data_IF_245235983294
#
_entry.id   IF_245235983294
#
_cell.length_a   1.000
_cell.length_b   1.000
_cell.length_c   1.000
_cell.angle_alpha   90.00
_cell.angle_beta   90.00
_cell.angle_gamma   90.00
#
_symmetry.space_group_name_H-M   'P 1'
#
loop_
_entity.id
_entity.type
_entity.pdbx_description
1 polymer ?
#
# COMPACT_ATOMS: atom_id res chain seq x y z
N UNK A 1 11.47 15.60 24.55
CA UNK A 1 10.69 15.95 25.47
C UNK A 1 11.82 16.91 26.55
N UNK A 2 11.06 18.11 26.71
CA UNK A 2 11.96 19.19 28.01
C UNK A 2 11.48 19.02 29.02
N UNK A 3 11.89 19.24 30.08
CA UNK A 3 11.67 19.13 31.49
C UNK A 3 11.05 18.11 32.27
N UNK A 4 11.13 16.80 31.96
CA UNK A 4 10.87 15.80 31.99
C UNK A 4 9.12 15.48 32.56
N UNK A 5 8.40 16.03 31.56
CA UNK A 5 7.08 15.99 31.70
C UNK A 5 6.27 14.96 31.40
N UNK A 6 7.08 13.92 30.84
CA UNK A 6 6.80 12.71 31.04
C UNK A 6 8.00 12.01 31.74
N UNK A 7 8.02 10.62 32.38
CA UNK A 7 9.06 9.68 32.97
C UNK A 7 9.84 8.99 31.61
N UNK A 8 10.61 9.05 31.42
CA UNK A 8 11.44 8.06 30.49
C UNK A 8 11.58 6.80 30.55
N UNK A 9 10.57 5.91 31.51
CA UNK A 9 10.35 4.71 31.64
C UNK A 9 8.92 4.92 30.53
N UNK A 10 8.20 5.73 30.80
CA UNK A 10 6.81 5.47 29.88
C UNK A 10 7.00 5.80 28.68
N UNK A 11 8.47 6.47 27.85
CA UNK A 11 8.28 6.47 27.05
C UNK A 11 8.34 5.39 25.50
N UNK A 12 9.15 3.88 26.20
CA UNK A 12 9.08 2.96 25.52
C UNK A 12 7.15 2.63 25.06
N UNK A 13 6.56 2.65 26.46
CA UNK A 13 5.01 2.47 26.63
C UNK A 13 4.23 3.39 25.24
N UNK A 14 4.51 4.28 24.99
CA UNK A 14 4.26 5.17 24.13
C UNK A 14 3.93 4.96 22.77
N UNK A 15 5.52 4.67 22.37
CA UNK A 15 6.20 3.98 21.21
C UNK A 15 5.30 2.77 20.90
N UNK A 16 4.97 1.71 21.78
CA UNK A 16 4.41 0.69 21.56
C UNK A 16 3.01 0.99 21.07
N UNK A 17 2.69 1.82 21.77
CA UNK A 17 0.86 2.23 21.30
C UNK A 17 0.83 2.88 20.55
N UNK A 18 1.99 3.46 19.59
CA UNK A 18 1.80 3.96 18.30
C UNK A 18 1.72 3.23 17.37
N UNK A 19 3.06 2.08 17.39
CA UNK A 19 3.14 1.19 16.66
C UNK A 19 1.98 0.25 15.93
N UNK A 20 1.51 -0.37 17.37
CA UNK A 20 0.26 -1.33 17.12
C UNK A 20 -0.70 -0.91 16.32
N UNK A 21 -1.11 0.76 16.96
CA UNK A 21 -2.24 1.46 16.27
C UNK A 21 -1.42 1.70 14.47
N UNK A 22 -0.49 1.75 14.56
CA UNK A 22 -0.47 1.88 13.03
C UNK A 22 -0.53 0.54 12.37
N UNK A 23 -0.24 -0.51 13.08
CA UNK A 23 -0.13 -2.03 12.40
C UNK A 23 -1.78 -2.37 12.39
N UNK A 24 -2.68 -1.63 13.05
CA UNK A 24 -4.16 -1.98 13.23
C UNK A 24 -4.78 -1.26 12.14
N UNK A 25 -4.23 -0.28 11.69
CA UNK A 25 -5.04 1.08 11.14
C UNK A 25 -5.77 1.99 11.55
N UNK A 26 -5.59 2.72 10.57
CA UNK A 26 -6.83 3.96 11.17
C UNK A 26 -8.08 4.24 10.28
N UNK A 27 -8.26 3.82 8.76
CA UNK A 27 -9.06 4.29 7.84
C UNK A 27 -9.38 3.25 7.21
N UNK A 28 -9.12 2.07 7.15
CA UNK A 28 -9.48 0.85 6.30
C UNK A 28 -9.07 -0.40 6.79
N UNK A 29 -8.48 -0.13 8.32
CA UNK A 29 -7.71 -1.24 8.61
C UNK A 29 -6.04 -2.31 8.00
N UNK A 30 -6.04 -0.93 7.08
CA UNK A 30 -4.68 -0.88 6.39
C UNK A 30 -3.51 -0.69 7.37
N UNK A 31 -2.50 -1.38 7.57
CA UNK A 31 -1.06 -0.96 7.95
C UNK A 31 -0.73 0.73 7.66
N UNK A 32 -0.86 1.55 8.83
CA UNK A 32 -0.13 3.12 8.26
C UNK A 32 1.25 3.06 8.26
N UNK A 33 2.09 3.55 7.16
CA UNK A 33 3.02 3.62 6.82
C UNK A 33 3.51 5.01 6.39
N UNK A 34 5.33 5.40 6.39
CA UNK A 34 5.95 6.56 6.17
C UNK A 34 5.25 7.67 6.69
N UNK A 35 4.89 7.58 8.56
CA UNK A 35 4.87 8.24 8.81
C UNK A 35 6.22 8.54 10.03
N UNK A 36 6.19 9.73 10.56
CA UNK A 36 7.37 10.24 12.09
C UNK A 36 6.33 10.42 12.81
N UNK A 37 6.63 9.86 13.94
CA UNK A 37 5.86 9.98 15.55
C UNK A 37 6.56 10.85 16.18
N UNK A 38 6.75 12.09 16.89
CA UNK A 38 7.31 13.00 17.66
C UNK A 38 6.66 13.80 18.68
N UNK A 39 7.51 12.35 19.90
CA UNK A 39 6.61 12.95 21.65
C UNK A 39 7.40 14.14 21.83
N UNK A 40 6.45 15.25 22.02
CA UNK A 40 7.14 16.82 22.23
C UNK A 40 6.49 17.37 23.76
N UNK A 41 5.72 16.70 24.10
CA UNK A 41 4.61 16.87 25.08
C UNK A 41 4.39 15.92 25.92
N UNK A 42 3.22 16.17 27.13
CA UNK A 42 2.94 15.22 28.24
C UNK A 42 2.73 15.64 29.11
N UNK A 43 2.30 14.79 30.45
CA UNK A 43 2.00 14.95 31.46
C UNK A 43 1.77 13.77 32.60
N UNK A 44 1.46 13.71 33.81
CA UNK A 44 1.59 12.38 34.25
C UNK A 44 1.16 12.68 35.61
N UNK A 45 0.33 11.66 36.74
CA UNK A 45 0.01 11.48 37.78
C UNK A 45 0.57 10.39 38.37
N UNK A 46 1.24 10.98 39.86
CA UNK A 46 2.09 9.31 39.90
C UNK A 46 1.08 8.68 40.73
N UNK A 47 0.08 8.69 40.74
CA UNK A 47 -0.20 7.10 41.05
C UNK A 47 -1.66 6.55 40.23
N UNK A 48 -2.18 7.41 39.32
CA UNK A 48 -2.98 6.46 38.19
C UNK A 48 -2.41 6.12 37.09
N UNK A 49 -0.81 6.61 36.52
CA UNK A 49 -0.17 6.81 35.51
C UNK A 49 0.92 5.51 35.76
N UNK A 50 0.26 4.63 34.40
CA UNK A 50 1.00 3.64 34.10
C UNK A 50 1.16 3.16 32.94
N UNK A 51 2.18 2.17 32.46
CA UNK A 51 2.54 1.48 31.31
C UNK A 51 1.44 1.35 30.24
N UNK A 52 0.34 0.66 30.32
CA UNK A 52 -0.90 0.54 29.91
C UNK A 52 -1.62 1.83 29.42
N UNK A 53 -2.05 2.98 30.41
CA UNK A 53 -1.97 4.34 30.05
C UNK A 53 -2.05 4.83 28.96
N UNK A 54 -0.22 5.05 29.28
CA UNK A 54 0.37 5.62 28.08
C UNK A 54 0.44 4.99 26.60
N UNK A 55 0.27 3.50 26.55
CA UNK A 55 0.09 2.91 25.49
C UNK A 55 -1.26 3.25 24.97
N UNK A 56 -1.79 3.15 25.60
CA UNK A 56 -3.55 3.43 25.13
C UNK A 56 -3.41 5.34 24.92
N UNK A 57 -2.87 6.25 25.54
CA UNK A 57 -2.52 7.49 24.94
C UNK A 57 -1.95 7.41 23.50
N UNK A 58 -0.97 6.81 23.37
CA UNK A 58 -0.41 6.60 22.36
C UNK A 58 -0.75 6.54 21.21
N UNK A 59 -1.55 5.36 21.65
CA UNK A 59 -2.45 4.58 20.18
C UNK A 59 -3.65 5.44 20.09
N UNK A 60 -4.17 6.40 21.00
CA UNK A 60 -5.82 7.42 20.54
C UNK A 60 -4.89 8.47 20.34
N UNK A 61 -3.64 8.89 20.21
CA UNK A 61 -2.64 10.25 19.83
C UNK A 61 -2.83 10.03 18.19
N UNK A 62 -2.25 9.16 17.85
CA UNK A 62 -1.80 7.86 16.27
C UNK A 62 -3.08 8.27 15.68
N UNK A 63 -4.50 7.69 16.04
CA UNK A 63 -5.73 7.63 15.32
C UNK A 63 -6.14 9.48 14.90
N UNK A 64 -6.15 9.84 16.20
CA UNK A 64 -6.70 11.07 15.95
C UNK A 64 -5.65 12.16 15.03
N UNK A 65 -3.99 11.76 15.24
CA UNK A 65 -3.61 12.33 13.90
C UNK A 65 -3.76 11.98 12.61
N UNK A 66 -3.49 10.96 12.53
CA UNK A 66 -3.66 10.47 11.53
C UNK A 66 -5.02 10.65 10.60
N UNK A 67 -6.03 10.90 11.19
CA UNK A 67 -7.31 11.20 10.77
C UNK A 67 -7.75 13.00 10.33
N UNK A 68 -6.46 13.81 10.85
CA UNK A 68 -6.99 15.03 10.37
C UNK A 68 -5.28 15.62 9.81
N UNK A 69 -4.42 14.22 9.32
CA UNK A 69 -3.43 14.77 8.11
C UNK A 69 -3.90 14.24 7.04
N UNK A 70 -5.34 13.95 6.30
CA UNK A 70 -5.96 13.94 5.08
C UNK A 70 -5.10 12.60 4.33
N UNK A 71 -5.26 11.35 5.35
CA UNK A 71 -4.78 9.96 4.47
C UNK A 71 -4.82 9.55 3.71
N UNK A 72 -3.76 9.06 2.84
CA UNK A 72 -4.68 8.58 1.70
C UNK A 72 -4.01 6.88 1.81
N UNK A 73 -5.05 6.04 1.17
CA UNK A 73 -4.41 4.60 0.94
C UNK A 73 -3.48 4.26 -0.16
N UNK A 74 -2.81 3.23 -0.22
CA UNK A 74 -2.12 2.97 -0.67
C UNK A 74 -2.08 1.76 -1.52
N UNK A 75 -1.72 1.49 -2.85
CA UNK A 75 -1.97 0.29 -3.22
C UNK A 75 -0.45 -0.51 -3.93
N UNK A 76 0.11 -1.69 -3.85
CA UNK A 76 1.49 -2.33 -3.89
C UNK A 76 1.19 -2.27 -6.15
N UNK A 77 2.24 -1.84 -6.60
CA UNK A 77 2.28 -1.38 -8.32
C UNK A 77 3.25 -2.73 -8.76
N UNK A 78 2.95 -3.52 -9.26
CA UNK A 78 3.49 -4.60 -9.91
C UNK A 78 4.52 -3.86 -10.97
N UNK A 79 5.58 -4.23 -11.30
CA UNK A 79 6.41 -4.26 -12.41
C UNK A 79 5.70 -5.80 -13.40
N UNK A 80 5.34 -5.42 -14.65
CA UNK A 80 4.86 -7.01 -15.08
C UNK A 80 5.76 -7.05 -15.99
N UNK A 81 6.65 -7.72 -16.35
CA UNK A 81 6.68 -8.18 -17.71
C UNK A 81 6.52 -9.07 -18.67
N UNK A 82 5.64 -9.65 -19.88
CA UNK A 82 5.34 -9.75 -21.02
C UNK A 82 5.82 -9.77 -21.78
N UNK A 83 5.88 -11.68 -22.25
CA UNK A 83 6.52 -11.96 -23.23
C UNK A 83 5.81 -12.34 -24.31
N UNK A 84 5.46 -12.12 -25.77
CA UNK A 84 4.29 -12.57 -26.29
C UNK A 84 4.63 -12.50 -27.95
N UNK A 85 4.19 -13.05 -28.96
CA UNK A 85 4.15 -12.92 -29.87
C UNK A 85 3.74 -11.34 -30.71
N UNK A 86 4.44 -10.94 -31.54
CA UNK A 86 3.91 -9.82 -32.31
C UNK A 86 2.19 -9.35 -33.05
N UNK A 87 2.32 -10.73 -33.23
CA UNK A 87 0.27 -10.97 -33.66
C UNK A 87 -0.66 -11.03 -32.26
N UNK A 88 0.46 -10.90 -31.03
CA UNK A 88 -0.60 -10.63 -30.28
C UNK A 88 -0.48 -9.62 -29.32
N UNK A 89 0.37 -8.78 -29.46
CA UNK A 89 0.72 -7.77 -29.17
C UNK A 89 -0.14 -6.82 -28.77
N UNK A 90 -1.05 -6.16 -29.75
CA UNK A 90 -1.87 -5.25 -29.45
C UNK A 90 -2.82 -5.16 -28.13
N UNK A 91 -3.47 -6.89 -28.25
CA UNK A 91 -4.06 -6.93 -27.37
C UNK A 91 -4.07 -7.48 -26.17
N UNK A 92 -2.28 -7.68 -25.77
CA UNK A 92 -1.75 -7.80 -24.66
C UNK A 92 -1.52 -6.42 -24.06
N UNK A 93 -1.36 -5.32 -25.07
CA UNK A 93 -1.57 -3.66 -24.92
C UNK A 93 -2.64 -2.90 -24.32
N UNK A 94 -3.66 -3.82 -25.20
CA UNK A 94 -5.18 -3.17 -24.64
C UNK A 94 -5.05 -3.74 -22.98
N UNK A 95 -5.75 -5.06 -23.08
CA UNK A 95 -5.55 -5.46 -21.71
C UNK A 95 -4.87 -5.08 -20.45
N UNK A 96 -3.55 -4.61 -20.43
CA UNK A 96 -2.66 -4.05 -19.77
C UNK A 96 -3.40 -2.30 -19.30
N UNK A 97 -3.75 -1.76 -20.45
CA UNK A 97 -4.27 -0.54 -20.31
C UNK A 97 -5.51 -0.12 -19.51
N UNK A 98 -6.54 -1.45 -20.21
CA UNK A 98 -7.68 -1.78 -19.42
C UNK A 98 -7.55 -1.86 -17.84
N UNK A 99 -6.56 -2.16 -17.22
CA UNK A 99 -6.14 -2.91 -15.83
C UNK A 99 -5.54 -1.60 -15.23
N UNK A 100 -5.43 -0.28 -15.34
CA UNK A 100 -4.76 0.77 -15.09
C UNK A 100 -3.07 0.53 -15.17
N UNK A 101 -3.34 -0.11 -16.25
CA UNK A 101 -1.56 -0.52 -16.80
C UNK A 101 -1.22 0.48 -17.06
N UNK A 102 0.51 1.15 -17.09
CA UNK A 102 1.20 1.50 -17.30
C UNK A 102 2.22 0.99 -18.25
N UNK A 103 2.06 0.65 -19.81
CA UNK A 103 3.66 0.56 -20.49
C UNK A 103 4.59 1.48 -19.94
N UNK A 104 5.31 1.23 -20.02
CA UNK A 104 7.22 1.58 -19.92
C UNK A 104 7.97 1.58 -21.21
N UNK A 105 8.09 0.02 -21.72
CA UNK A 105 8.77 -0.16 -22.84
C UNK A 105 8.39 -1.32 -23.45
N UNK A 106 8.47 -1.50 -24.76
CA UNK A 106 8.34 -2.83 -25.54
C UNK A 106 10.17 -2.78 -26.48
N UNK A 107 10.36 -4.19 -26.13
CA UNK A 107 11.29 -4.19 -26.78
C UNK A 107 11.13 -5.75 -27.79
N UNK A 108 12.25 -5.54 -28.74
CA UNK A 108 12.22 -7.03 -29.70
C UNK A 108 13.13 -7.93 -29.28
N UNK A 109 12.87 -9.07 -28.61
CA UNK A 109 13.33 -9.85 -27.80
C UNK A 109 14.00 -10.70 -28.81
N UNK A 110 12.94 -11.43 -29.73
CA UNK A 110 13.26 -12.24 -30.93
C UNK A 110 12.63 -11.99 -32.43
N UNK A 111 13.14 -12.48 -33.50
CA UNK A 111 12.13 -12.24 -34.46
C UNK A 111 10.68 -12.65 -34.13
N UNK A 112 9.91 -11.77 -34.11
CA UNK A 112 8.41 -11.79 -34.03
C UNK A 112 7.95 -11.61 -32.07
N UNK A 113 8.38 -11.82 -31.80
CA UNK A 113 8.96 -12.31 -30.27
C UNK A 113 9.02 -10.82 -29.69
N UNK A 114 7.86 -10.17 -28.90
CA UNK A 114 7.51 -9.00 -28.06
C UNK A 114 8.18 -9.35 -27.02
N UNK A 115 8.36 -8.39 -26.05
CA UNK A 115 8.95 -8.01 -24.84
C UNK A 115 8.31 -6.91 -24.45
N UNK A 116 7.35 -7.08 -23.40
CA UNK A 116 6.64 -6.04 -22.63
C UNK A 116 6.61 -5.37 -21.14
N UNK A 117 7.27 -4.43 -20.89
CA UNK A 117 7.39 -3.84 -19.29
C UNK A 117 6.05 -2.91 -18.92
N UNK A 118 5.56 -3.52 -18.11
CA UNK A 118 4.31 -2.32 -17.38
C UNK A 118 4.16 -2.28 -16.25
N UNK A 119 3.65 -1.02 -15.45
CA UNK A 119 3.66 -1.15 -14.11
C UNK A 119 1.72 -1.16 -14.38
N UNK A 120 1.41 -2.29 -13.10
CA UNK A 120 0.24 -2.66 -13.40
C UNK A 120 -0.31 -2.82 -11.48
N UNK A 121 -1.39 -2.08 -10.92
CA UNK A 121 -1.70 -2.31 -9.70
C UNK A 121 -1.88 -3.63 -9.62
N UNK A 122 -1.57 -4.52 -8.51
CA UNK A 122 -2.25 -5.56 -8.44
C UNK A 122 -3.18 -6.17 -8.12
N UNK A 123 -4.01 -5.09 -7.23
CA UNK A 123 -5.74 -5.59 -7.56
C UNK A 123 -6.08 -5.66 -8.52
N UNK A 124 -5.38 -5.58 -10.16
CA UNK A 124 -6.56 -5.48 -11.36
C UNK A 124 -5.85 -6.68 -11.78
N UNK A 125 -4.89 -7.56 -11.16
CA UNK A 125 -3.68 -8.71 -11.58
C UNK A 125 -4.58 -10.18 -11.79
N UNK A 126 -5.41 -9.94 -10.40
CA UNK A 126 -6.38 -11.52 -10.14
C UNK A 126 -6.84 -11.87 -12.06
N UNK A 127 -6.31 -13.05 -11.95
CA UNK A 127 -6.70 -14.05 -12.85
C UNK A 127 -5.79 -13.65 -14.60
N UNK A 128 -4.30 -12.84 -13.94
CA UNK A 128 -3.93 -12.35 -15.22
C UNK A 128 -3.42 -13.24 -16.40
N UNK A 129 -2.89 -14.68 -15.63
CA UNK A 129 -2.21 -16.02 -16.25
C UNK A 129 -3.08 -15.93 -16.54
N UNK A 130 -4.47 -16.20 -16.41
CA UNK A 130 -5.43 -17.13 -17.11
C UNK A 130 -5.92 -16.55 -18.46
N UNK A 131 -6.57 -15.25 -18.61
CA UNK A 131 -6.70 -14.04 -19.27
C UNK A 131 -5.93 -14.12 -20.51
N UNK A 132 -4.13 -13.84 -20.00
CA UNK A 132 -3.30 -14.07 -21.32
C UNK A 132 -3.09 -15.10 -22.10
N UNK A 133 -3.19 -16.11 -21.32
CA UNK A 133 -3.52 -17.37 -22.12
C UNK A 133 -4.58 -17.20 -23.39
N UNK A 134 -5.97 -17.09 -22.92
CA UNK A 134 -6.77 -17.08 -23.98
C UNK A 134 -6.42 -16.12 -25.30
N UNK A 135 -6.75 -14.66 -24.72
CA UNK A 135 -5.99 -13.94 -25.80
C UNK A 135 -4.46 -14.36 -26.31
N UNK A 136 -3.37 -14.83 -25.80
CA UNK A 136 -2.38 -15.25 -26.56
C UNK A 136 -2.25 -16.50 -27.69
N UNK A 137 -3.80 -17.62 -27.30
CA UNK A 137 -3.74 -19.01 -27.98
C UNK A 137 -2.80 -19.96 -26.62
N UNK A 138 -2.10 -19.25 -25.73
CA UNK A 138 -0.92 -20.18 -25.02
C UNK A 138 -0.06 -19.34 -25.55
N UNK A 139 0.95 -18.33 -26.62
CA UNK A 139 1.57 -18.23 -26.68
C UNK A 139 2.48 -17.36 -25.96
N UNK A 140 2.09 -16.40 -24.81
CA UNK A 140 2.52 -15.52 -24.10
C UNK A 140 2.56 -16.01 -23.06
N UNK A 141 3.94 -15.53 -21.90
CA UNK A 141 4.37 -15.65 -20.50
C UNK A 141 4.28 -14.14 -20.16
N UNK A 142 4.19 -14.29 -18.75
CA UNK A 142 4.35 -12.91 -17.60
C UNK A 142 4.85 -13.28 -16.79
N UNK A 143 5.53 -12.02 -16.25
CA UNK A 143 6.53 -12.32 -14.65
C UNK A 143 5.70 -10.75 -13.93
N UNK A 144 5.79 -11.22 -12.70
CA UNK A 144 5.41 -10.31 -12.12
C UNK A 144 6.15 -9.80 -10.56
N UNK A 145 6.69 -8.53 -10.23
CA UNK A 145 7.29 -8.58 -9.11
C UNK A 145 7.01 -6.74 -8.48
N UNK A 146 7.11 -6.97 -6.70
CA UNK A 146 6.33 -5.72 -6.54
C UNK A 146 7.57 -4.59 -6.85
N UNK A 147 6.93 -3.18 -6.94
CA UNK A 147 7.58 -2.53 -7.61
C UNK A 147 8.17 -1.09 -6.64
N UNK A 148 6.34 -0.86 -5.95
CA UNK A 148 6.42 0.32 -5.18
C UNK A 148 4.95 0.19 -4.91
N UNK A 149 4.94 1.03 -3.85
CA UNK A 149 3.50 1.64 -3.47
C UNK A 149 2.90 3.07 -3.73
N UNK A 150 1.71 3.02 -4.23
CA UNK A 150 1.61 4.18 -5.00
C UNK A 150 -0.09 4.53 -4.52
N UNK A 151 -0.60 6.35 -4.54
CA UNK A 151 -1.48 6.55 -3.86
C UNK A 151 -2.85 5.58 -5.16
N UNK A 152 -3.97 5.50 -4.34
CA UNK A 152 -5.06 4.57 -4.79
C UNK A 152 -5.93 5.88 -5.39
N UNK A 153 -6.17 5.80 -6.78
CA UNK A 153 -7.48 6.78 -7.37
C UNK A 153 -8.45 6.65 -6.52
N UNK A 154 -9.00 7.98 -6.10
CA UNK A 154 -10.15 8.48 -5.02
C UNK A 154 -11.31 7.69 -5.41
N UNK A 155 -12.01 7.55 -6.53
CA UNK A 155 -12.95 6.64 -6.44
C UNK A 155 -12.86 5.10 -6.30
N UNK A 156 -11.63 4.27 -6.33
CA UNK A 156 -11.39 2.94 -6.00
C UNK A 156 -11.32 3.32 -4.53
N UNK A 157 -10.36 4.26 -3.58
CA UNK A 157 -10.13 4.26 -2.36
C UNK A 157 -11.66 4.59 -1.75
N UNK A 158 -12.39 5.23 -2.24
CA UNK A 158 -13.81 5.56 -1.93
C UNK A 158 -14.48 4.19 -1.58
N UNK A 159 -14.71 3.36 -2.68
CA UNK A 159 -14.97 1.59 -2.46
C UNK A 159 -14.49 0.87 -1.66
N UNK A 160 -13.16 1.14 -1.42
CA UNK A 160 -12.44 0.35 -0.29
C UNK A 160 -12.85 0.95 0.92
N UNK A 161 -12.80 2.08 1.21
CA UNK A 161 -13.34 2.51 2.48
C UNK A 161 -15.05 2.10 2.81
N UNK A 162 -15.82 2.38 2.12
CA UNK A 162 -17.14 1.53 2.30
C UNK A 162 -17.26 0.31 2.39
N UNK A 163 -16.41 -0.71 1.81
CA UNK A 163 -16.61 -2.01 2.42
C UNK A 163 -15.83 -2.67 3.47
N UNK A 164 -14.80 -1.93 4.04
CA UNK A 164 -14.57 -1.83 4.91
C UNK A 164 -15.01 -1.57 6.19
N UNK A 165 -15.92 -0.72 5.83
CA UNK A 165 -16.80 0.16 7.23
C UNK A 165 -17.98 -0.38 7.57
N UNK A 166 -18.10 -1.85 7.33
CA UNK A 166 -19.30 -2.80 7.83
C UNK A 166 -19.11 -3.55 8.09
#
# INVERSE_FOLDING_TARGET
>A
IKGGSVPSEYIPAVKSGIEEAMANGVIAGYPVVDVKAELYDGSFHEVDSSEMAFKIAGSMSLQEGVKRAAPVLLEPIMKVVVVTPEASMGDVIGDLNSKRGRVESMEDLSPGIKEITAFVPLGEMFGYTTNLRSMTQGRAASSMELDHYADVPGNVAQEIIAKTAK
#
